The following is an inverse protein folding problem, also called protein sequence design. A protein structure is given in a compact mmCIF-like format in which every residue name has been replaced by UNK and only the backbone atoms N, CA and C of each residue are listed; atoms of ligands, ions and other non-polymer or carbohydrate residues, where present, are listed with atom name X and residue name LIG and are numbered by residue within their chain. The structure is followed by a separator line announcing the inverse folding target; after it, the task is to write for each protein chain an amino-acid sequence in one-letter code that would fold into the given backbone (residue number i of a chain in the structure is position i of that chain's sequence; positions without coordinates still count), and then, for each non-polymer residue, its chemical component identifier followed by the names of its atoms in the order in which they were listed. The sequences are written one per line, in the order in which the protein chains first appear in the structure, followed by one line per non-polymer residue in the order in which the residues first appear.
data_IF_526712104373
#
_entry.id   IF_526712104373
#
_cell.length_a   1.000
_cell.length_b   1.000
_cell.length_c   1.000
_cell.angle_alpha   90.00
_cell.angle_beta   90.00
_cell.angle_gamma   90.00
#
_symmetry.space_group_name_H-M   'P 1'
#
loop_
_entity.id
_entity.type
_entity.pdbx_description
1 polymer ?
#
# COMPACT_ATOMS: atom_id res chain seq x y z
N UNK A 1 -13.40 -11.47 21.99
CA UNK A 1 -12.43 -9.99 22.17
C UNK A 1 -11.69 -9.65 21.50
N UNK A 2 -10.56 -11.26 21.02
CA UNK A 2 -9.06 -11.26 20.38
C UNK A 2 -9.56 -10.88 18.70
N UNK A 3 -10.44 -11.64 18.16
CA UNK A 3 -11.42 -11.16 16.80
C UNK A 3 -11.47 -9.94 16.92
N UNK A 4 -12.36 -8.99 17.54
CA UNK A 4 -12.55 -7.69 17.23
C UNK A 4 -10.40 -6.91 17.71
N UNK A 5 -10.56 -7.45 19.04
CA UNK A 5 -8.78 -6.88 18.21
C UNK A 5 -8.23 -6.87 17.11
N UNK A 6 -7.69 -8.03 16.53
CA UNK A 6 -7.52 -8.10 15.57
C UNK A 6 -7.85 -7.36 14.15
N UNK A 7 -9.26 -7.13 14.21
CA UNK A 7 -9.84 -6.74 12.85
C UNK A 7 -9.43 -4.95 13.47
N UNK A 8 -9.53 -4.48 14.99
CA UNK A 8 -9.36 -3.29 14.60
C UNK A 8 -7.68 -2.66 14.35
N UNK A 9 -6.79 -3.97 14.60
CA UNK A 9 -5.69 -3.78 13.99
C UNK A 9 -5.41 -3.26 12.84
N UNK A 10 -6.27 -4.28 11.76
CA UNK A 10 -6.43 -4.17 10.43
C UNK A 10 -6.77 -2.96 9.89
N UNK A 11 -7.67 -2.03 10.48
CA UNK A 11 -8.10 -0.82 10.05
C UNK A 11 -6.66 0.23 10.00
N UNK A 12 -6.14 -0.02 10.71
CA UNK A 12 -4.58 0.91 11.23
C UNK A 12 -4.17 0.54 9.95
N UNK A 13 -3.43 -0.80 9.66
CA UNK A 13 -2.93 -1.37 8.55
C UNK A 13 -3.75 -0.63 7.89
N UNK A 14 -4.58 -0.64 6.90
CA UNK A 14 -5.33 -0.80 5.70
C UNK A 14 -4.94 0.88 5.56
N UNK A 15 -4.91 1.91 6.76
CA UNK A 15 -4.92 3.44 6.66
C UNK A 15 -3.36 3.62 6.25
N UNK A 16 -2.25 2.90 6.57
CA UNK A 16 -0.86 3.51 6.54
C UNK A 16 -0.90 3.01 5.15
N UNK A 17 -1.00 1.93 5.12
CA UNK A 17 -1.37 1.43 3.37
C UNK A 17 -1.48 2.52 2.51
N UNK A 18 -2.92 2.60 2.38
CA UNK A 18 -2.76 4.02 1.99
C UNK A 18 -2.49 5.18 2.04
N UNK A 19 -1.76 5.53 2.92
CA UNK A 19 -1.48 6.27 3.20
C UNK A 19 0.05 6.55 1.94
N UNK A 20 0.56 5.68 2.15
CA UNK A 20 1.84 5.04 1.30
C UNK A 20 1.58 4.91 -0.29
N UNK A 21 0.50 4.38 -0.51
CA UNK A 21 -0.03 4.66 -2.29
C UNK A 21 -0.37 5.97 -2.29
N UNK A 22 -0.91 6.39 -1.61
CA UNK A 22 -1.32 8.03 -2.04
C UNK A 22 -0.43 8.55 -1.71
N UNK A 23 0.80 9.14 -1.01
CA UNK A 23 2.15 10.00 -1.15
C UNK A 23 3.18 9.32 -1.38
N UNK A 24 3.39 8.28 -0.93
CA UNK A 24 4.79 7.47 -1.10
C UNK A 24 5.06 6.96 -2.70
N UNK A 25 3.85 6.49 -3.14
CA UNK A 25 3.71 5.98 -4.55
C UNK A 25 2.85 6.96 -5.45
N UNK A 26 2.71 8.05 -5.07
CA UNK A 26 1.99 8.94 -6.40
C UNK A 26 0.52 8.84 -6.56
N UNK A 27 -0.21 7.71 -5.92
CA UNK A 27 -1.62 7.45 -6.44
C UNK A 27 -2.67 8.55 -7.03
N UNK A 28 -1.92 9.78 -6.14
CA UNK A 28 -2.84 11.10 -6.42
C UNK A 28 -2.06 11.90 -7.34
N UNK A 29 -1.03 11.69 -7.83
CA UNK A 29 -0.11 12.30 -8.40
C UNK A 29 -0.28 12.35 -10.34
N UNK A 30 -1.56 11.16 -10.52
CA UNK A 30 -1.83 11.15 -11.86
C UNK A 30 -2.75 12.57 -12.56
N UNK A 31 -2.52 12.86 -13.76
CA UNK A 31 -3.05 13.84 -14.43
C UNK A 31 -3.28 13.79 -15.27
N UNK A 32 -3.59 12.64 -15.80
CA UNK A 32 -4.27 12.46 -17.49
C UNK A 32 -5.50 12.29 -17.15
N UNK A 33 -6.06 12.06 -18.73
CA UNK A 33 -7.35 12.28 -18.62
C UNK A 33 -8.39 11.53 -18.99
N UNK A 34 -7.71 9.97 -19.27
CA UNK A 34 -8.26 8.90 -19.98
C UNK A 34 -8.34 8.05 -18.99
N UNK A 35 -9.71 6.88 -18.84
CA UNK A 35 -10.15 6.07 -18.00
C UNK A 35 -9.01 4.83 -18.18
N UNK A 36 -8.48 4.36 -19.58
CA UNK A 36 -7.43 3.74 -19.48
C UNK A 36 -5.71 4.22 -18.57
N UNK A 37 -5.79 5.40 -18.97
CA UNK A 37 -4.49 6.01 -18.53
C UNK A 37 -4.54 5.83 -16.52
N UNK A 38 -5.67 6.27 -16.50
CA UNK A 38 -6.15 6.02 -14.99
C UNK A 38 -5.79 4.83 -14.43
N UNK A 39 -6.15 3.84 -14.58
CA UNK A 39 -6.15 2.35 -14.28
C UNK A 39 -5.11 1.48 -14.64
N UNK A 40 -4.50 1.98 -15.83
CA UNK A 40 -3.23 1.86 -15.80
C UNK A 40 -2.15 2.33 -14.51
N UNK A 41 -2.10 3.41 -14.18
CA UNK A 41 -1.33 4.09 -13.06
C UNK A 41 -2.26 3.36 -11.75
N UNK A 42 -3.12 3.35 -11.75
CA UNK A 42 -3.71 3.08 -10.48
C UNK A 42 -3.06 1.27 -9.96
N UNK A 43 -3.19 0.56 -11.06
CA UNK A 43 -2.51 -1.08 -10.90
C UNK A 43 -1.01 -0.86 -11.14
N UNK A 44 -0.02 0.10 -11.78
CA UNK A 44 1.06 0.51 -11.64
C UNK A 44 1.39 0.55 -9.89
N UNK A 45 0.76 1.76 -9.11
CA UNK A 45 1.10 2.22 -8.30
C UNK A 45 0.83 0.56 -6.97
N UNK A 46 -0.42 0.16 -7.12
CA UNK A 46 -1.01 -0.98 -6.42
C UNK A 46 -0.32 -2.21 -6.66
N UNK A 47 0.80 -2.57 -7.96
CA UNK A 47 1.85 -3.41 -7.91
C UNK A 47 2.51 -2.89 -7.11
N UNK A 48 2.77 -1.86 -7.01
CA UNK A 48 4.46 -1.13 -6.46
C UNK A 48 4.15 -1.27 -5.03
N UNK A 49 2.94 -0.70 -4.55
CA UNK A 49 2.34 -0.89 -2.80
C UNK A 49 2.80 -2.88 -2.90
N UNK A 50 2.22 -3.51 -3.29
CA UNK A 50 2.40 -5.00 -3.21
C UNK A 50 3.49 -5.46 -3.19
N UNK A 51 4.85 -5.00 -3.97
CA UNK A 51 6.36 -5.35 -4.05
C UNK A 51 7.06 -5.04 -2.54
N UNK A 52 6.44 -3.71 -2.04
CA UNK A 52 7.02 -3.42 -1.25
C UNK A 52 6.67 -3.64 0.30
N UNK A 53 5.63 -3.98 -0.09
CA UNK A 53 5.11 -5.06 0.82
C UNK A 53 5.30 -6.97 1.27
N UNK A 54 5.42 -7.12 0.07
CA UNK A 54 6.43 -8.76 0.35
C UNK A 54 7.66 -8.40 0.77
N UNK A 55 8.07 -7.32 0.24
CA UNK A 55 9.98 -6.75 0.74
C UNK A 55 9.92 -6.46 2.13
N UNK A 56 8.94 -6.28 3.01
CA UNK A 56 8.69 -6.12 4.54
C UNK A 56 8.81 -7.43 5.43
N UNK A 57 7.67 -8.08 4.56
CA UNK A 57 7.46 -9.06 5.20
C UNK A 57 8.39 -10.69 4.77
N UNK A 58 9.75 -10.01 3.95
CA UNK A 58 10.57 -10.92 3.82
C UNK A 58 12.02 -9.98 3.94
N UNK A 59 12.48 -8.97 5.17
CA UNK A 59 13.80 -8.58 5.16
C UNK A 59 15.14 -9.30 4.63
N UNK A 60 15.48 -8.76 3.97
CA UNK A 60 17.26 -9.57 3.29
C UNK A 60 18.15 -9.00 4.82
N UNK A 61 18.15 -7.83 5.56
CA UNK A 61 18.32 -7.95 6.59
C UNK A 61 16.81 -7.92 7.83
N UNK A 62 17.68 -8.93 9.22
CA UNK A 62 16.75 -8.79 10.02
C UNK A 62 16.39 -7.53 10.81
N UNK A 63 15.55 -6.88 11.34
CA UNK A 63 15.47 -5.59 12.21
C UNK A 63 15.61 -5.92 13.05
N UNK A 64 16.80 -5.13 14.18
CA UNK A 64 17.21 -5.57 15.01
C UNK A 64 16.08 -5.57 15.94
N UNK A 65 15.85 -6.14 17.03
CA UNK A 65 14.85 -6.41 18.50
C UNK A 65 14.85 -5.14 19.39
#
# INVERSE_FOLDING_TARGET
VAELVRWAKMRWRIEHDYRELKHGLGLDHFEGRTWRGWHHHVTLVTAAQAFLTLRRLDPKVPTPA
#
